data_IF_771442340474
#
_entry.id   IF_771442340474
#
_cell.length_a   1.000
_cell.length_b   1.000
_cell.length_c   1.000
_cell.angle_alpha   90.00
_cell.angle_beta   90.00
_cell.angle_gamma   90.00
#
_symmetry.space_group_name_H-M   'P 1'
#
loop_
_entity.id
_entity.type
_entity.pdbx_description
1 polymer ?
#
# COMPACT_ATOMS: atom_id res chain seq x y z
N UNK A 1 -7.58 53.11 -30.85
CA UNK A 1 -8.39 52.05 -30.06
C UNK A 1 -7.74 50.77 -31.05
N UNK A 2 -7.80 50.24 -32.38
CA UNK A 2 -6.98 49.32 -33.29
C UNK A 2 -5.88 48.71 -32.49
N UNK A 3 -4.97 49.49 -31.87
CA UNK A 3 -3.40 48.94 -31.32
C UNK A 3 -3.60 48.15 -30.65
N UNK A 4 -4.68 49.03 -28.95
CA UNK A 4 -4.46 48.51 -27.87
C UNK A 4 -5.81 47.05 -27.86
N UNK A 5 -6.37 46.95 -28.54
CA UNK A 5 -7.35 45.43 -28.58
C UNK A 5 -6.34 44.35 -29.52
N UNK A 6 -5.35 44.91 -30.48
CA UNK A 6 -3.93 43.81 -30.93
C UNK A 6 -3.40 43.79 -29.89
N UNK A 7 -3.23 43.96 -29.08
CA UNK A 7 -2.38 43.96 -27.78
C UNK A 7 -2.95 42.95 -27.03
N UNK A 8 -3.96 43.52 -26.90
CA UNK A 8 -5.01 42.03 -25.79
C UNK A 8 -4.80 41.20 -26.54
N UNK A 9 -5.59 40.99 -27.73
CA UNK A 9 -5.79 39.53 -28.33
C UNK A 9 -4.95 39.22 -28.50
N UNK A 10 -3.46 39.37 -28.58
CA UNK A 10 -1.88 38.79 -28.76
C UNK A 10 -1.79 38.24 -27.52
N UNK A 11 -1.92 39.01 -26.35
CA UNK A 11 -1.78 38.38 -24.61
C UNK A 11 -2.72 36.68 -24.73
N UNK A 12 -3.78 36.92 -25.20
CA UNK A 12 -4.92 35.77 -24.67
C UNK A 12 -4.53 34.92 -25.53
N UNK A 13 -3.24 34.61 -26.87
CA UNK A 13 -3.40 33.68 -27.35
C UNK A 13 -1.92 33.30 -26.43
N UNK A 14 -1.28 34.11 -25.46
CA UNK A 14 0.22 33.18 -24.85
C UNK A 14 -0.19 32.97 -23.74
N UNK A 15 -1.48 32.78 -23.36
CA UNK A 15 -1.95 31.96 -22.49
C UNK A 15 -2.89 30.59 -22.71
N UNK A 16 -3.20 30.18 -23.42
CA UNK A 16 -3.95 29.17 -24.28
C UNK A 16 -2.56 28.02 -24.75
N UNK A 17 -1.36 28.32 -24.90
CA UNK A 17 -0.18 27.73 -24.83
C UNK A 17 0.31 26.94 -23.79
N UNK A 18 0.00 26.83 -22.49
CA UNK A 18 0.01 26.22 -21.26
C UNK A 18 -0.16 25.03 -21.39
N UNK A 19 -0.88 23.64 -22.47
CA UNK A 19 -1.01 22.48 -22.13
C UNK A 19 0.54 21.77 -21.91
N UNK A 20 0.33 22.01 -20.40
CA UNK A 20 1.15 21.35 -19.74
C UNK A 20 0.92 19.65 -20.15
N UNK A 21 2.25 19.25 -21.04
CA UNK A 21 2.13 17.65 -21.27
C UNK A 21 3.05 17.13 -20.24
N UNK A 22 1.91 16.31 -19.04
CA UNK A 22 2.61 15.62 -18.68
C UNK A 22 2.95 14.16 -19.14
N UNK A 23 4.06 13.73 -19.37
CA UNK A 23 4.86 12.97 -19.44
C UNK A 23 3.93 11.76 -19.24
N UNK A 24 3.57 10.97 -19.38
CA UNK A 24 3.40 9.65 -19.39
C UNK A 24 4.18 8.88 -18.43
N UNK A 25 3.84 8.96 -16.89
CA UNK A 25 4.94 8.16 -16.11
C UNK A 25 4.75 6.61 -16.48
N UNK A 26 5.57 5.93 -17.41
CA UNK A 26 5.97 4.55 -17.40
C UNK A 26 6.51 4.32 -16.28
N UNK A 27 5.76 3.16 -15.46
CA UNK A 27 6.39 2.73 -14.25
C UNK A 27 7.76 2.00 -14.73
N UNK A 28 8.70 2.36 -14.70
CA UNK A 28 9.99 2.26 -14.89
C UNK A 28 10.12 0.99 -13.87
N UNK A 29 10.29 -0.35 -14.32
CA UNK A 29 10.92 -1.38 -13.39
C UNK A 29 9.25 -2.38 -12.73
N UNK A 30 9.50 -3.74 -12.79
CA UNK A 30 9.26 -4.15 -11.32
C UNK A 30 9.31 -3.28 -9.94
N UNK A 31 8.80 -2.32 -9.72
CA UNK A 31 9.15 -1.95 -8.24
C UNK A 31 8.00 -2.90 -7.53
N UNK A 32 8.93 -4.27 -7.00
CA UNK A 32 8.22 -4.98 -5.59
C UNK A 32 8.01 -3.79 -4.42
N UNK A 33 6.66 -3.33 -4.05
CA UNK A 33 6.53 -2.33 -3.52
C UNK A 33 6.36 -2.98 -1.91
N UNK A 34 6.81 -4.35 -1.91
CA UNK A 34 6.71 -5.30 -0.89
C UNK A 34 8.62 -5.58 -0.16
N UNK A 35 8.41 -4.41 1.01
CA UNK A 35 9.52 -4.35 2.15
C UNK A 35 10.26 -5.67 2.47
N UNK A 36 9.25 -7.20 2.06
CA UNK A 36 9.62 -8.22 2.56
C UNK A 36 9.81 -9.08 1.91
N UNK A 37 10.08 -10.47 1.55
CA UNK A 37 10.14 -11.34 0.78
C UNK A 37 8.82 -12.14 0.97
N UNK A 38 8.28 -12.30 0.05
CA UNK A 38 6.99 -13.24 -0.30
C UNK A 38 6.60 -14.33 -1.55
N UNK A 39 6.60 -15.32 -0.88
CA UNK A 39 6.29 -15.91 0.44
C UNK A 39 7.26 -15.72 1.76
N UNK A 40 7.19 -15.41 2.66
CA UNK A 40 8.31 -15.19 3.76
C UNK A 40 8.98 -16.85 4.82
N UNK A 41 8.46 -17.58 3.56
CA UNK A 41 9.30 -18.92 3.88
C UNK A 41 8.57 -20.18 3.12
N UNK A 42 8.99 -21.69 3.39
CA UNK A 42 8.29 -22.52 2.58
C UNK A 42 7.54 -23.23 3.55
N UNK A 43 7.46 -23.16 5.14
CA UNK A 43 6.24 -24.00 5.43
C UNK A 43 5.08 -23.97 5.10
N UNK A 44 4.02 -24.72 6.01
CA UNK A 44 3.17 -24.98 5.49
C UNK A 44 2.44 -24.23 5.78
N UNK A 45 2.20 -23.12 6.63
CA UNK A 45 1.58 -22.18 6.91
C UNK A 45 2.05 -20.87 6.07
N UNK A 46 3.22 -21.00 5.36
CA UNK A 46 3.64 -20.30 3.93
C UNK A 46 2.52 -19.84 3.08
N UNK A 47 1.99 -21.30 2.54
CA UNK A 47 1.27 -21.50 2.02
C UNK A 47 -0.42 -20.94 1.97
N UNK A 48 -0.69 -21.05 3.08
CA UNK A 48 -1.84 -20.70 3.68
C UNK A 48 -1.97 -19.20 3.52
N UNK A 49 -0.97 -18.45 3.73
CA UNK A 49 -1.10 -16.86 4.01
C UNK A 49 -1.01 -16.83 2.90
N UNK A 50 -0.67 -17.43 1.55
CA UNK A 50 -0.38 -17.36 0.22
C UNK A 50 -1.57 -17.34 -0.31
N UNK A 51 -2.43 -18.15 0.42
CA UNK A 51 -4.01 -18.77 -0.21
C UNK A 51 -4.74 -17.27 0.48
N UNK A 52 -4.50 -16.90 1.65
CA UNK A 52 -5.13 -15.48 2.41
C UNK A 52 -4.75 -14.39 1.55
N UNK A 53 -3.99 -14.05 0.87
CA UNK A 53 -3.51 -13.03 0.45
C UNK A 53 -3.97 -13.02 -1.09
N UNK A 54 -4.08 -14.41 -1.89
CA UNK A 54 -4.66 -14.28 -3.33
C UNK A 54 -6.07 -14.05 -3.30
N UNK A 55 -7.02 -15.04 -2.07
CA UNK A 55 -8.62 -14.41 -1.54
C UNK A 55 -8.81 -13.39 -1.20
N UNK A 56 -8.07 -12.43 -0.11
CA UNK A 56 -8.28 -10.95 0.75
C UNK A 56 -7.74 -10.33 0.13
N UNK A 57 -6.61 -10.25 -0.58
CA UNK A 57 -5.38 -9.24 -0.81
C UNK A 57 -4.92 -8.36 0.14
N UNK A 58 -5.01 -9.40 1.40
CA UNK A 58 -3.91 -8.98 3.17
C UNK A 58 -2.88 -10.03 2.98
N UNK A 59 -1.77 -8.80 3.65
CA UNK A 59 -0.28 -9.74 3.58
C UNK A 59 -0.19 -9.74 4.90
N UNK A 60 -0.15 -10.74 5.19
CA UNK A 60 0.49 -11.74 6.60
C UNK A 60 1.33 -11.70 7.42
N UNK A 61 2.21 -10.55 7.91
CA UNK A 61 3.88 -11.10 7.83
C UNK A 61 4.22 -11.14 9.32
N UNK A 62 5.26 -12.64 9.60
CA UNK A 62 5.54 -12.93 11.10
C UNK A 62 6.77 -13.06 11.11
N UNK A 63 7.55 -12.24 9.97
CA UNK A 63 8.84 -12.39 10.17
C UNK A 63 9.69 -11.09 9.86
N UNK A 64 10.64 -10.39 10.49
CA UNK A 64 11.05 -9.24 9.73
C UNK A 64 10.09 -7.87 9.90
N UNK A 65 9.23 -8.29 11.03
CA UNK A 65 8.31 -6.83 11.59
C UNK A 65 9.32 -6.21 11.87
N UNK A 66 8.97 -4.74 11.18
CA UNK A 66 9.75 -3.42 11.75
C UNK A 66 8.77 -2.44 12.44
N UNK A 67 9.25 -1.72 12.98
CA UNK A 67 8.40 -0.25 13.85
C UNK A 67 7.64 0.25 12.66
N UNK A 68 7.97 0.29 11.59
CA UNK A 68 7.13 1.54 10.48
C UNK A 68 5.86 0.39 10.23
N UNK A 69 6.00 -1.47 10.40
CA UNK A 69 4.48 -1.99 10.03
C UNK A 69 3.87 -2.04 10.95
N UNK A 70 3.99 -1.74 11.78
CA UNK A 70 3.28 -1.71 13.40
C UNK A 70 3.10 -0.63 13.62
N UNK A 71 3.65 0.97 13.21
CA UNK A 71 3.23 2.30 13.38
C UNK A 71 2.79 3.39 12.07
N UNK A 72 2.14 2.32 11.05
CA UNK A 72 1.93 3.08 9.67
C UNK A 72 0.81 3.72 10.44
N UNK A 73 0.97 4.76 10.22
CA UNK A 73 0.10 6.12 10.23
C UNK A 73 -0.41 6.84 9.05
N UNK A 74 -1.71 7.16 8.65
CA UNK A 74 -2.14 7.68 7.12
C UNK A 74 -1.97 9.50 7.06
N UNK A 75 -1.10 10.06 8.87
CA UNK A 75 -1.35 11.53 8.63
C UNK A 75 -0.46 11.69 8.99
N UNK A 76 0.93 11.28 9.65
CA UNK A 76 1.87 11.43 10.08
C UNK A 76 2.83 10.52 11.13
N UNK A 77 3.97 10.38 11.10
CA UNK A 77 4.36 9.97 12.63
C UNK A 77 4.60 11.06 13.41
N UNK A 78 3.39 10.84 14.10
CA UNK A 78 2.93 11.81 15.29
C UNK A 78 3.88 11.45 16.89
N UNK A 79 4.10 12.39 16.93
CA UNK A 79 5.43 12.30 18.04
C UNK A 79 4.94 11.26 19.41
N UNK A 80 3.77 10.31 19.09
CA UNK A 80 2.98 9.41 19.73
C UNK A 80 4.37 8.16 19.93
N UNK A 81 3.39 7.09 21.12
CA UNK A 81 4.26 6.21 21.09
C UNK A 81 4.52 5.21 20.21
N UNK A 82 5.96 4.75 19.94
CA UNK A 82 6.00 3.57 18.90
C UNK A 82 5.93 2.31 19.53
N UNK A 83 5.01 1.41 18.79
CA UNK A 83 5.02 -0.10 19.23
C UNK A 83 5.80 -0.53 18.55
N UNK A 84 7.00 -1.94 19.34
CA UNK A 84 7.60 -2.44 18.74
C UNK A 84 7.11 -3.94 18.95
N UNK A 85 7.81 -5.15 17.99
CA UNK A 85 7.63 -6.21 18.03
C UNK A 85 8.48 -6.93 18.03
N UNK A 86 8.19 -8.16 18.02
CA UNK A 86 8.80 -9.30 17.68
C UNK A 86 8.55 -10.36 16.56
N UNK A 87 9.36 -11.22 15.84
CA UNK A 87 8.87 -12.30 15.11
C UNK A 87 8.17 -13.37 15.54
N UNK A 88 7.40 -13.60 14.74
CA UNK A 88 6.72 -14.87 15.42
C UNK A 88 7.50 -16.05 15.90
N UNK A 89 7.85 -16.80 16.42
CA UNK A 89 8.29 -18.49 16.52
C UNK A 89 7.44 -19.44 15.73
N UNK A 90 7.69 -20.52 15.30
CA UNK A 90 7.59 -21.22 14.46
C UNK A 90 6.33 -21.99 14.99
N UNK A 91 6.15 -22.07 16.22
CA UNK A 91 4.84 -23.05 17.12
C UNK A 91 3.40 -21.51 17.05
N UNK A 92 4.46 -20.23 17.04
CA UNK A 92 2.83 -19.14 17.35
C UNK A 92 2.43 -18.39 15.99
N UNK A 93 3.03 -19.49 14.60
CA UNK A 93 2.40 -18.23 13.48
C UNK A 93 1.63 -19.65 13.26
N UNK A 94 1.04 -20.76 13.29
CA UNK A 94 0.15 -21.40 13.15
C UNK A 94 -1.09 -21.19 13.99
N UNK A 95 -0.70 -20.76 15.19
CA UNK A 95 -1.56 -20.22 16.66
C UNK A 95 -2.53 -18.48 16.11
N UNK A 96 -1.59 -17.94 15.69
CA UNK A 96 -2.25 -16.65 14.97
C UNK A 96 -2.77 -16.94 13.80
N UNK A 97 -2.37 -17.11 12.60
CA UNK A 97 -3.14 -17.43 11.79
C UNK A 97 -4.26 -18.51 12.05
N UNK A 98 -4.37 -19.53 13.00
CA UNK A 98 -5.43 -19.61 12.88
C UNK A 98 -6.57 -18.87 13.51
N UNK A 99 -6.04 -17.96 15.31
CA UNK A 99 -7.00 -17.37 15.61
C UNK A 99 -7.48 -16.21 14.47
N UNK A 100 -6.45 -16.12 13.54
CA UNK A 100 -6.66 -14.49 12.50
C UNK A 100 -7.80 -15.00 11.71
N UNK A 101 -7.59 -16.13 10.97
CA UNK A 101 -9.14 -17.14 10.33
C UNK A 101 -10.15 -17.22 10.47
N UNK A 102 -10.36 -17.40 12.15
CA UNK A 102 -11.40 -17.68 12.54
C UNK A 102 -12.09 -16.24 13.21
N UNK A 103 -11.25 -15.43 13.84
CA UNK A 103 -12.00 -14.10 14.73
C UNK A 103 -11.70 -13.26 14.01
N UNK A 104 -11.36 -12.87 12.08
CA UNK A 104 -11.23 -11.67 11.36
C UNK A 104 -11.98 -11.92 9.99
N UNK A 105 -11.02 -13.19 9.33
CA UNK A 105 -11.83 -13.43 7.96
C UNK A 105 -13.21 -14.01 7.78
N UNK A 106 -13.30 -14.54 9.09
CA UNK A 106 -14.70 -15.46 8.89
C UNK A 106 -15.87 -14.20 8.83
N UNK A 107 -15.33 -12.86 9.32
CA UNK A 107 -16.38 -11.90 9.44
C UNK A 107 -16.44 -10.59 8.14
N UNK A 108 -15.22 -11.10 7.69
CA UNK A 108 -14.98 -9.61 7.02
C UNK A 108 -15.46 -10.41 4.92
N UNK A 109 -16.07 -9.79 4.40
CA UNK A 109 -16.16 -10.04 2.60
C UNK A 109 -14.78 -9.73 2.15
N UNK A 110 -14.61 -10.51 1.50
CA UNK A 110 -13.72 -10.69 0.20
C UNK A 110 -13.60 -8.80 -0.14
N UNK A 111 -14.42 -8.25 -0.54
CA UNK A 111 -14.32 -6.93 -1.02
C UNK A 111 -14.01 -5.76 0.15
N UNK A 112 -14.75 -6.26 1.52
CA UNK A 112 -14.38 -5.33 2.59
C UNK A 112 -12.98 -5.83 2.49
N UNK A 113 -12.65 -7.02 3.07
CA UNK A 113 -10.66 -6.92 3.34
C UNK A 113 -9.45 -6.34 2.83
N UNK A 114 -10.35 -6.10 0.75
CA UNK A 114 -9.42 -5.44 0.49
C UNK A 114 -9.18 -4.28 0.39
N UNK A 115 -10.23 -3.62 1.07
CA UNK A 115 -10.34 -1.78 0.78
C UNK A 115 -9.75 -1.56 2.44
N UNK A 116 -10.17 -2.31 3.41
CA UNK A 116 -9.89 -1.91 4.94
C UNK A 116 -8.59 -2.36 5.79
N UNK A 117 -8.41 -4.18 5.55
CA UNK A 117 -6.76 -4.65 6.09
C UNK A 117 -5.87 -4.52 5.44
#
# INVERSE_FOLDING_TARGET
MKQKLFIIALSCIFMMTGCYHEDDVTPSGNYSVLRFEFPQGDNSWDKEIEEIHNKYGVYLIYKDVTAQDLNRKWTSLGTGKLYYGNDLTSEQVPYYLNFFKKHVLNYVSTEIAQTVL
#
